data_IF_273672661412
#
_entry.id   IF_273672661412
#
_cell.length_a   1.000
_cell.length_b   1.000
_cell.length_c   1.000
_cell.angle_alpha   90.00
_cell.angle_beta   90.00
_cell.angle_gamma   90.00
#
_symmetry.space_group_name_H-M   'P 1'
#
loop_
_entity.id
_entity.type
_entity.pdbx_description
1 polymer ?
#
# COMPACT_ATOMS: atom_id res chain seq x y z
N UNK A 1 -25.40 23.83 5.28
CA UNK A 1 -24.23 23.66 5.38
C UNK A 1 -24.30 22.19 5.53
N UNK A 2 -24.58 21.56 7.00
CA UNK A 2 -24.94 20.29 7.33
C UNK A 2 -25.75 19.20 5.69
N UNK A 3 -26.38 19.64 5.43
CA UNK A 3 -26.87 18.94 4.28
C UNK A 3 -26.49 18.73 3.35
N UNK A 4 -24.98 19.81 2.56
CA UNK A 4 -24.57 19.86 1.71
C UNK A 4 -23.45 19.05 1.94
N UNK A 5 -22.64 19.05 3.19
CA UNK A 5 -21.85 18.11 3.51
C UNK A 5 -22.12 16.52 3.77
N UNK A 6 -23.77 16.43 4.14
CA UNK A 6 -24.13 15.17 4.22
C UNK A 6 -23.94 14.20 2.58
N UNK A 7 -24.66 15.47 1.77
CA UNK A 7 -24.51 15.27 0.01
C UNK A 7 -23.20 15.10 -0.16
N UNK A 8 -22.33 15.43 -0.06
CA UNK A 8 -21.08 15.69 -0.32
C UNK A 8 -20.19 14.25 -0.33
N UNK A 9 -20.25 13.38 1.29
CA UNK A 9 -19.98 12.60 1.81
C UNK A 9 -20.25 11.42 1.27
N UNK A 10 -22.02 11.29 1.38
CA UNK A 10 -22.81 10.50 0.45
C UNK A 10 -22.47 10.02 -1.35
N UNK A 11 -21.93 10.87 -1.79
CA UNK A 11 -21.46 11.02 -3.20
C UNK A 11 -20.41 10.68 -3.11
N UNK A 12 -19.38 11.30 -2.13
CA UNK A 12 -18.25 10.73 -2.39
C UNK A 12 -17.86 9.27 -1.88
N UNK A 13 -18.65 8.76 -1.13
CA UNK A 13 -18.92 7.19 -0.53
C UNK A 13 -19.24 6.34 -1.67
N UNK A 14 -20.25 6.64 -2.07
CA UNK A 14 -20.94 5.99 -3.72
C UNK A 14 -19.98 6.20 -4.84
N UNK A 15 -19.45 7.03 -4.87
CA UNK A 15 -18.15 6.81 -6.17
C UNK A 15 -17.37 5.71 -5.78
N UNK A 16 -16.36 6.33 -4.40
CA UNK A 16 -15.56 4.77 -3.71
C UNK A 16 -16.15 3.79 -3.90
N UNK A 17 -17.37 3.47 -3.82
CA UNK A 17 -17.98 2.08 -3.75
C UNK A 17 -18.66 1.35 -5.59
N UNK A 18 -18.77 2.40 -6.20
CA UNK A 18 -19.05 2.47 -7.57
C UNK A 18 -17.36 2.02 -8.53
N UNK A 19 -16.52 3.05 -7.96
CA UNK A 19 -15.63 2.74 -8.67
C UNK A 19 -14.46 1.62 -8.27
N UNK A 20 -15.23 0.90 -6.80
CA UNK A 20 -14.07 -0.39 -6.39
C UNK A 20 -12.81 0.38 -5.70
N UNK A 21 -12.56 1.70 -5.41
CA UNK A 21 -11.13 1.78 -4.49
C UNK A 21 -11.14 1.70 -3.89
N UNK A 22 -9.56 0.97 -3.05
CA UNK A 22 -9.38 0.49 -2.60
C UNK A 22 -8.53 2.10 -1.50
N UNK A 23 -8.78 2.10 -0.02
CA UNK A 23 -8.11 3.22 0.78
C UNK A 23 -7.33 2.90 1.59
N UNK A 24 -5.38 2.92 1.30
CA UNK A 24 -4.56 2.76 2.22
C UNK A 24 -4.38 4.18 2.97
N UNK A 25 -4.80 3.85 4.23
CA UNK A 25 -4.15 4.64 5.25
C UNK A 25 -3.00 4.07 5.99
N UNK A 26 -2.07 5.34 6.14
CA UNK A 26 -0.38 4.85 6.89
C UNK A 26 -1.03 4.49 8.43
N UNK A 27 0.24 3.75 8.51
CA UNK A 27 0.16 2.84 9.86
C UNK A 27 1.42 3.72 10.45
N UNK A 28 1.31 4.81 11.22
CA UNK A 28 2.49 5.70 11.96
C UNK A 28 3.59 4.39 12.64
N UNK A 29 3.35 3.65 13.02
CA UNK A 29 3.76 2.62 13.88
C UNK A 29 4.43 1.17 12.80
N UNK A 30 4.37 0.83 11.43
CA UNK A 30 4.82 0.59 10.82
C UNK A 30 6.11 0.24 10.60
N UNK A 31 6.97 -0.64 10.11
CA UNK A 31 8.25 -0.54 9.94
C UNK A 31 8.35 -1.37 8.60
N UNK A 32 9.78 -0.87 7.74
CA UNK A 32 10.54 -1.47 6.34
C UNK A 32 11.67 -2.32 7.05
N UNK A 33 11.80 -3.67 6.84
CA UNK A 33 13.52 -3.76 6.41
C UNK A 33 13.87 -4.38 5.54
N UNK A 34 15.13 -3.84 4.77
CA UNK A 34 15.66 -4.53 3.53
C UNK A 34 16.69 -5.48 3.99
N UNK A 35 16.77 -6.19 3.85
CA UNK A 35 18.23 -7.20 4.09
C UNK A 35 17.91 -6.85 5.42
N UNK A 36 17.03 -6.87 6.57
CA UNK A 36 17.21 -6.76 7.79
C UNK A 36 17.47 -5.37 8.58
N UNK A 37 17.99 -4.56 7.60
CA UNK A 37 18.62 -3.57 7.78
C UNK A 37 17.46 -2.54 7.76
N UNK A 38 16.52 -1.83 8.88
CA UNK A 38 15.87 -0.84 9.13
C UNK A 38 15.83 0.37 7.65
N UNK A 39 14.72 0.27 7.15
CA UNK A 39 14.75 1.77 5.93
C UNK A 39 13.81 2.76 6.75
N UNK A 40 14.65 4.24 7.28
CA UNK A 40 14.58 5.11 7.35
C UNK A 40 13.55 5.88 6.54
N UNK A 41 12.66 6.48 6.96
CA UNK A 41 11.52 7.53 6.33
C UNK A 41 10.66 6.41 5.71
N UNK A 42 10.79 5.02 5.43
CA UNK A 42 9.49 4.47 4.64
C UNK A 42 8.24 4.66 5.55
N UNK A 43 6.87 4.64 4.74
CA UNK A 43 5.98 5.04 4.98
C UNK A 43 5.16 3.50 4.63
N UNK A 44 4.53 2.90 5.65
CA UNK A 44 3.60 1.80 5.32
C UNK A 44 2.39 2.00 5.51
N UNK A 45 1.66 1.75 4.43
CA UNK A 45 -0.10 2.00 4.60
C UNK A 45 -0.76 0.80 4.28
N UNK A 46 -1.52 0.62 5.01
CA UNK A 46 -2.66 -0.41 5.22
C UNK A 46 -4.01 -0.47 4.28
N UNK A 47 -4.69 -1.31 4.56
CA UNK A 47 -6.39 -1.25 3.72
C UNK A 47 -7.09 -2.73 4.84
N UNK A 48 -8.16 -2.26 4.80
CA UNK A 48 -9.00 -3.43 5.71
C UNK A 48 -8.90 -5.03 5.01
N UNK A 49 -8.62 -4.78 4.00
CA UNK A 49 -8.16 -6.23 3.33
C UNK A 49 -6.89 -6.97 3.45
N UNK A 50 -6.04 -6.03 4.55
CA UNK A 50 -4.60 -6.51 4.80
C UNK A 50 -4.06 -6.51 3.74
N UNK A 51 -4.28 -5.90 2.70
CA UNK A 51 -2.81 -4.96 1.31
C UNK A 51 -2.48 -4.28 2.43
N UNK A 52 -0.76 -4.16 1.79
CA UNK A 52 0.74 -3.40 1.85
C UNK A 52 0.64 -2.55 1.10
N UNK A 53 0.77 -1.40 1.16
CA UNK A 53 1.67 -0.56 0.13
C UNK A 53 2.79 0.41 1.19
N UNK A 54 3.90 0.13 0.54
CA UNK A 54 4.84 0.66 1.11
C UNK A 54 5.96 2.10 -0.60
N UNK A 55 5.73 3.28 0.56
CA UNK A 55 6.77 4.13 -0.11
C UNK A 55 7.97 4.69 0.58
N UNK A 56 9.20 4.13 -0.29
CA UNK A 56 10.30 4.31 0.71
C UNK A 56 11.21 5.33 -0.87
N UNK A 57 12.55 6.17 0.10
CA UNK A 57 12.97 7.12 -0.85
C UNK A 57 12.60 8.61 -0.14
N UNK A 58 13.26 9.60 -1.08
CA UNK A 58 12.67 10.93 -0.96
C UNK A 58 12.64 11.74 -1.66
N UNK A 59 11.34 11.25 -2.66
CA UNK A 59 10.33 12.11 -3.50
C UNK A 59 10.75 12.57 -4.73
N UNK A 60 12.68 12.70 -4.72
CA UNK A 60 12.99 12.36 -6.34
C UNK A 60 13.25 10.98 -6.61
N UNK A 61 13.46 9.65 -5.92
CA UNK A 61 12.94 8.41 -6.11
C UNK A 61 12.48 8.15 -5.18
N UNK A 62 11.01 8.16 -5.52
CA UNK A 62 10.07 7.44 -4.18
C UNK A 62 9.80 5.74 -5.35
N UNK A 63 9.98 4.93 -4.51
CA UNK A 63 9.93 3.63 -4.74
C UNK A 63 8.60 2.63 -4.16
N UNK A 64 7.70 2.62 -4.71
CA UNK A 64 6.36 2.04 -3.99
C UNK A 64 6.21 0.61 -4.76
N UNK A 65 5.98 -0.26 -3.46
CA UNK A 65 5.91 -1.48 -3.77
C UNK A 65 4.11 -2.05 -2.91
N UNK A 66 3.63 -2.63 -3.76
CA UNK A 66 2.01 -3.23 -3.63
C UNK A 66 2.48 -4.24 -3.44
N UNK A 67 1.34 -5.08 -2.43
CA UNK A 67 1.27 -6.26 -1.84
C UNK A 67 -0.22 -6.47 -1.65
N UNK A 68 -0.50 -7.55 -1.99
CA UNK A 68 -2.10 -7.69 -2.12
C UNK A 68 -2.63 -8.95 -1.62
N UNK A 69 -3.28 -9.09 -0.54
CA UNK A 69 -3.52 -10.27 0.21
C UNK A 69 -4.05 -11.45 -1.02
N UNK A 70 -4.69 -10.86 -2.01
CA UNK A 70 -5.14 -12.23 -3.11
C UNK A 70 -4.34 -13.08 -3.63
N UNK A 71 -3.35 -12.39 -4.23
CA UNK A 71 -2.37 -12.87 -5.47
C UNK A 71 -1.05 -12.83 -4.11
N UNK A 72 -0.63 -12.08 -3.50
CA UNK A 72 0.28 -12.03 -2.65
C UNK A 72 1.70 -11.24 -3.59
N UNK A 73 1.68 -11.01 -4.54
CA UNK A 73 2.57 -10.94 -5.24
C UNK A 73 3.25 -9.23 -5.18
N UNK A 74 4.19 -8.86 -5.12
CA UNK A 74 4.92 -7.79 -4.74
C UNK A 74 4.62 -7.02 -6.20
N UNK A 75 4.45 -5.94 -6.34
CA UNK A 75 4.79 -4.97 -7.58
C UNK A 75 4.37 -3.29 -7.36
N UNK A 76 4.69 -2.87 -8.53
CA UNK A 76 4.52 -1.78 -8.77
C UNK A 76 2.91 -1.31 -8.99
N UNK A 77 2.18 -0.26 -7.83
CA UNK A 77 0.57 -0.03 -8.56
C UNK A 77 1.05 1.31 -10.21
N UNK A 78 -0.04 0.68 -10.42
CA UNK A 78 0.19 1.42 -12.04
C UNK A 78 -0.44 2.95 -11.30
N UNK A 79 -1.72 2.88 -11.00
CA UNK A 79 -1.79 4.63 -10.00
C UNK A 79 -1.62 4.54 -9.22
N UNK A 80 -1.59 5.39 -8.15
CA UNK A 80 -1.59 6.11 -7.10
C UNK A 80 -1.09 7.12 -6.51
N UNK A 81 -2.49 7.46 -5.79
CA UNK A 81 -2.97 8.95 -5.66
C UNK A 81 -2.73 9.10 -4.10
N UNK A 82 -2.09 9.76 -3.84
CA UNK A 82 -1.73 10.06 -1.80
C UNK A 82 -1.87 11.27 -1.38
N UNK A 83 -3.02 11.51 -0.73
CA UNK A 83 -3.36 12.86 0.12
C UNK A 83 -2.30 13.15 1.65
N UNK A 84 -1.47 13.81 1.20
CA UNK A 84 -0.87 14.45 2.27
C UNK A 84 0.05 13.37 2.96
N UNK A 85 0.54 12.21 2.07
CA UNK A 85 1.29 11.06 2.75
C UNK A 85 0.58 10.35 3.81
N UNK A 86 -0.75 10.86 3.90
CA UNK A 86 -1.20 10.19 5.30
C UNK A 86 -2.37 9.09 4.38
N UNK A 87 -2.83 9.09 3.59
CA UNK A 87 -3.77 8.22 2.85
C UNK A 87 -3.58 8.12 1.34
N UNK A 88 -3.64 6.82 1.04
CA UNK A 88 -2.97 6.55 -0.67
C UNK A 88 -5.06 6.29 -1.59
N UNK A 89 -4.61 6.20 -2.32
CA UNK A 89 -5.60 5.55 -3.62
C UNK A 89 -5.39 4.92 -4.41
N UNK A 90 -6.14 3.66 -4.25
CA UNK A 90 -5.64 2.47 -5.71
C UNK A 90 -7.27 2.64 -6.51
N UNK A 91 -7.17 2.68 -7.93
CA UNK A 91 -8.05 2.59 -8.87
C UNK A 91 -8.95 1.76 -9.14
N UNK A 92 -8.57 0.15 -8.26
CA UNK A 92 -9.19 -0.71 -8.13
C UNK A 92 -9.31 -1.23 -7.08
N UNK A 93 -10.44 -2.28 -6.85
CA UNK A 93 -10.05 -3.25 -5.86
C UNK A 93 -9.03 -4.37 -6.16
N UNK A 94 -8.71 -4.83 -7.12
CA UNK A 94 -7.85 -5.55 -7.09
C UNK A 94 -6.78 -4.37 -8.08
N UNK A 95 -5.72 -3.94 -7.73
CA UNK A 95 -4.80 -2.60 -8.44
C UNK A 95 -4.45 -3.31 -9.27
N UNK A 96 -4.40 -2.79 -10.56
CA UNK A 96 -3.30 -3.09 -11.49
C UNK A 96 -2.01 -2.75 -11.07
N UNK A 97 -0.95 -3.75 -11.07
CA UNK A 97 0.34 -3.67 -10.53
C UNK A 97 1.53 -3.90 -11.38
N UNK A 98 2.59 -3.52 -11.51
CA UNK A 98 3.29 -3.94 -12.56
C UNK A 98 4.78 -4.76 -11.65
N UNK A 99 4.24 -6.81 -11.96
CA UNK A 99 5.07 -7.18 -11.23
C UNK A 99 6.28 -7.02 -10.61
N UNK A 100 7.04 -7.16 -9.29
CA UNK A 100 8.43 -7.00 -9.49
C UNK A 100 9.30 -8.24 -10.16
N UNK A 101 10.24 -8.11 -10.89
CA UNK A 101 10.69 -9.09 -11.69
C UNK A 101 11.56 -9.54 -10.66
N UNK A 102 11.12 -11.15 -10.73
CA UNK A 102 12.29 -11.77 -9.52
C UNK A 102 11.90 -12.36 -8.37
N UNK A 103 10.86 -11.85 -7.94
CA UNK A 103 10.08 -11.39 -6.48
C UNK A 103 9.32 -12.45 -6.59
N UNK A 104 9.24 -13.03 -4.86
CA UNK A 104 8.42 -14.46 -4.28
C UNK A 104 7.01 -13.90 -4.05
N UNK A 105 6.29 -14.96 -3.59
CA UNK A 105 5.02 -14.32 -3.42
C UNK A 105 5.01 -14.03 -1.53
N UNK A 106 4.39 -13.16 -1.04
CA UNK A 106 4.74 -12.45 -0.22
C UNK A 106 4.18 -13.41 1.08
N UNK A 107 4.75 -13.80 2.26
CA UNK A 107 3.74 -14.22 3.51
C UNK A 107 3.57 -12.83 4.03
N UNK A 108 1.96 -12.85 4.47
CA UNK A 108 1.22 -12.21 5.00
C UNK A 108 0.22 -12.80 5.75
N UNK A 109 0.74 -11.86 7.34
CA UNK A 109 0.43 -11.84 8.43
C UNK A 109 -0.63 -10.42 8.83
N UNK A 110 -1.07 -10.77 9.81
CA UNK A 110 -1.68 -9.41 11.16
C UNK A 110 -1.08 -8.34 11.47
N UNK A 111 0.46 -9.21 11.42
CA UNK A 111 1.64 -8.27 12.21
C UNK A 111 2.81 -8.26 11.38
N UNK A 112 3.03 -8.92 10.18
CA UNK A 112 4.18 -8.94 9.33
C UNK A 112 4.15 -9.63 7.88
N UNK A 113 4.65 -8.70 6.95
CA UNK A 113 4.50 -9.17 5.80
C UNK A 113 6.04 -8.97 5.34
N UNK A 114 6.55 -10.36 4.80
CA UNK A 114 7.59 -10.53 3.91
C UNK A 114 7.93 -11.06 2.90
N UNK A 115 8.56 -10.98 1.82
CA UNK A 115 9.36 -11.52 0.42
C UNK A 115 10.09 -11.27 0.22
N UNK A 116 11.00 -11.72 -0.54
CA UNK A 116 11.85 -11.57 -1.85
C UNK A 116 11.66 -11.13 -2.93
N UNK A 117 12.61 -9.76 -3.47
CA UNK A 117 12.10 -9.40 -4.36
C UNK A 117 13.43 -9.99 -5.70
N UNK A 118 14.43 -10.65 -5.31
CA UNK A 118 15.51 -11.15 -5.79
C UNK A 118 15.90 -11.92 -4.72
N UNK A 119 16.81 -12.66 -5.62
CA UNK A 119 18.05 -13.82 -4.58
C UNK A 119 18.58 -12.98 -3.67
N UNK A 120 18.86 -11.41 -3.96
CA UNK A 120 20.05 -10.70 -3.08
C UNK A 120 18.75 -9.79 -1.92
N UNK A 121 17.65 -9.48 -2.21
CA UNK A 121 16.74 -8.31 -1.59
C UNK A 121 15.59 -9.26 -0.70
N UNK A 122 15.85 -9.19 0.37
CA UNK A 122 14.68 -9.82 1.12
C UNK A 122 13.77 -8.67 1.87
N UNK A 123 12.87 -8.42 1.84
CA UNK A 123 11.90 -7.37 2.94
C UNK A 123 10.94 -7.58 3.98
N UNK A 124 11.09 -7.05 4.75
CA UNK A 124 10.55 -7.47 6.29
C UNK A 124 9.40 -6.53 6.36
N UNK A 125 8.10 -6.29 6.78
CA UNK A 125 7.01 -5.24 6.95
C UNK A 125 6.61 -5.53 7.81
N UNK A 126 7.14 -4.47 9.09
CA UNK A 126 5.68 -4.93 10.82
C UNK A 126 4.72 -3.56 10.48
N UNK A 127 3.80 -4.25 10.93
CA UNK A 127 2.34 -3.77 11.37
C UNK A 127 1.89 -3.57 12.65
N UNK A 128 1.17 -2.71 12.86
CA UNK A 128 0.48 -2.29 14.04
C UNK A 128 -0.87 -1.98 13.95
#
# INVERSE_FOLDING_TARGET
>A
MRTILLVLTLVAVGYVAINRQRIYVRDPLGAVYRNEAKVDGAKVFINYSNDVLLQMGDGMQMEEYLVQGWNKMPGTPTELRCLQGLVCLTEADHAPMEPSVGASEAAMTNREVSFAENRATTFRITLR
#
